data_IF_458947746797
#
_entry.id   IF_458947746797
#
_cell.length_a   1.000
_cell.length_b   1.000
_cell.length_c   1.000
_cell.angle_alpha   90.00
_cell.angle_beta   90.00
_cell.angle_gamma   90.00
#
_symmetry.space_group_name_H-M   'P 1'
#
loop_
_entity.id
_entity.type
_entity.pdbx_description
1 polymer ?
#
# COMPACT_ATOMS: atom_id res chain seq x y z
N UNK A 1 16.22 22.50 53.40
CA UNK A 1 15.98 22.76 52.36
C UNK A 1 15.73 21.68 51.57
N UNK A 2 14.93 21.09 51.59
CA UNK A 2 14.77 19.84 50.74
C UNK A 2 14.48 19.31 49.37
N UNK A 3 15.97 18.81 48.72
CA UNK A 3 15.73 18.73 47.31
C UNK A 3 16.40 17.38 46.79
N UNK A 4 15.47 16.45 47.25
CA UNK A 4 15.28 15.37 46.82
C UNK A 4 13.98 15.18 45.65
N UNK A 5 14.14 15.92 44.69
CA UNK A 5 13.34 15.52 43.25
C UNK A 5 14.02 14.55 42.44
N UNK A 6 13.20 13.17 42.13
CA UNK A 6 14.05 12.11 41.75
C UNK A 6 13.83 12.26 40.21
N UNK A 7 15.07 11.89 39.86
CA UNK A 7 15.84 12.83 38.65
C UNK A 7 14.80 11.81 37.55
N UNK A 8 14.43 12.32 36.30
CA UNK A 8 13.83 11.21 35.30
C UNK A 8 14.10 10.53 35.26
N UNK A 9 13.48 9.68 35.06
CA UNK A 9 14.44 8.20 34.59
C UNK A 9 14.75 8.10 33.13
N UNK A 10 15.86 7.45 33.07
CA UNK A 10 16.62 7.64 31.41
C UNK A 10 15.47 7.20 30.46
N UNK A 11 15.72 7.51 29.92
CA UNK A 11 14.93 7.31 28.14
C UNK A 11 14.48 5.79 28.32
N UNK A 12 15.65 4.70 28.47
CA UNK A 12 15.73 3.51 28.40
C UNK A 12 15.27 2.72 29.77
N UNK A 13 14.68 3.29 30.77
CA UNK A 13 14.04 2.54 31.69
C UNK A 13 12.49 3.33 31.84
N UNK A 14 12.09 3.86 31.02
CA UNK A 14 10.86 4.01 30.63
C UNK A 14 10.30 3.70 29.15
N UNK A 15 11.37 3.66 28.05
CA UNK A 15 11.06 2.37 27.39
C UNK A 15 10.60 0.92 28.05
N UNK A 16 11.78 0.48 28.34
CA UNK A 16 11.54 -0.66 29.38
C UNK A 16 9.71 -1.06 30.01
N UNK A 17 10.13 0.30 30.73
CA UNK A 17 8.53 0.50 31.71
C UNK A 17 7.31 -0.13 30.73
N UNK A 18 7.10 1.19 29.36
CA UNK A 18 5.66 1.02 28.91
C UNK A 18 5.92 0.14 27.58
N UNK A 19 6.79 0.27 26.45
CA UNK A 19 7.00 -0.74 25.57
C UNK A 19 7.35 -2.46 25.54
N UNK A 20 8.77 -2.74 26.76
CA UNK A 20 8.76 -4.11 26.66
C UNK A 20 7.77 -4.74 27.61
N UNK A 21 6.76 -5.08 27.67
CA UNK A 21 5.72 -5.82 28.12
C UNK A 21 4.89 -6.55 27.03
N UNK A 22 4.08 -8.05 27.39
CA UNK A 22 3.11 -8.25 26.83
C UNK A 22 2.03 -7.28 26.31
N UNK A 23 1.81 -6.67 27.54
CA UNK A 23 0.33 -5.89 26.85
C UNK A 23 0.60 -4.72 26.03
N UNK A 24 1.65 -3.95 25.64
CA UNK A 24 2.23 -3.25 24.53
C UNK A 24 2.69 -4.39 23.52
N UNK A 25 2.97 -5.18 23.57
CA UNK A 25 3.39 -6.65 22.38
C UNK A 25 1.67 -6.78 21.40
N UNK A 26 0.46 -7.25 22.66
CA UNK A 26 -0.76 -7.13 22.09
C UNK A 26 -1.63 -6.36 21.18
N UNK A 27 -1.22 -5.15 21.85
CA UNK A 27 -1.79 -3.55 21.43
C UNK A 27 -1.04 -3.07 19.86
N UNK A 28 0.23 -3.37 19.69
CA UNK A 28 1.00 -2.74 18.46
C UNK A 28 1.24 -4.26 17.46
N UNK A 29 0.71 -5.03 17.81
CA UNK A 29 0.38 -6.32 16.76
C UNK A 29 -1.11 -5.97 16.55
N UNK A 30 -2.13 -5.27 17.37
CA UNK A 30 -3.45 -5.08 16.86
C UNK A 30 -3.72 -3.86 15.83
N UNK A 31 -2.59 -2.81 16.42
CA UNK A 31 -2.09 -1.25 15.37
C UNK A 31 -1.72 -1.94 13.68
N UNK A 32 -0.99 -2.61 13.82
CA UNK A 32 0.16 -3.70 12.74
C UNK A 32 -1.29 -4.31 11.84
N UNK A 33 -2.15 -5.06 13.10
CA UNK A 33 -3.19 -6.01 12.11
C UNK A 33 -4.13 -4.93 11.35
N UNK A 34 -4.52 -4.30 12.04
CA UNK A 34 -5.80 -3.23 11.73
C UNK A 34 -5.30 -2.33 11.04
N UNK A 35 -3.99 -1.92 10.57
CA UNK A 35 -3.53 -1.07 9.47
C UNK A 35 -3.47 -1.97 8.15
N UNK A 36 -3.07 -3.40 8.56
CA UNK A 36 -2.49 -4.21 7.44
C UNK A 36 -4.62 -4.05 6.60
N UNK A 37 -5.13 -4.63 7.74
CA UNK A 37 -7.05 -4.82 7.07
C UNK A 37 -7.19 -3.29 6.66
N UNK A 38 -6.83 -2.26 6.84
CA UNK A 38 -7.30 -1.03 5.86
C UNK A 38 -6.78 -0.56 4.41
N UNK A 39 -5.82 -1.49 4.89
CA UNK A 39 -4.44 -0.98 3.29
C UNK A 39 -5.64 -1.37 2.19
N UNK A 40 -5.76 -0.62 1.04
CA UNK A 40 -6.77 -0.95 -0.16
C UNK A 40 -6.34 -1.94 -0.98
N UNK A 41 -7.24 -2.57 -1.02
CA UNK A 41 -7.02 -4.03 -1.60
C UNK A 41 -7.86 -3.88 -3.06
N UNK A 42 -7.09 -3.87 -4.18
CA UNK A 42 -7.75 -3.31 -5.90
C UNK A 42 -6.89 -2.95 -6.30
N UNK A 43 -7.15 -3.01 -7.35
CA UNK A 43 -6.36 -2.94 -8.74
C UNK A 43 -4.94 -2.31 -8.76
N UNK A 44 -4.90 -1.25 -8.06
CA UNK A 44 -3.36 -1.00 -7.99
C UNK A 44 -2.84 -1.10 -6.92
N UNK A 45 -2.73 -2.21 -5.90
CA UNK A 45 -3.03 -2.30 -4.53
C UNK A 45 -1.22 -2.60 -3.72
N UNK A 46 -1.37 -2.09 -2.54
CA UNK A 46 -0.24 -2.19 -1.45
C UNK A 46 0.44 -3.67 -0.71
N UNK A 47 1.70 -3.71 -0.68
CA UNK A 47 2.18 -5.20 -0.26
C UNK A 47 1.33 -6.31 0.36
N UNK A 48 0.77 -6.20 1.32
CA UNK A 48 -0.57 -7.20 1.98
C UNK A 48 -1.09 -7.35 0.84
N UNK A 49 -1.96 -6.60 0.48
CA UNK A 49 -2.70 -6.91 -0.86
C UNK A 49 -2.07 -8.06 -1.99
N UNK A 50 -1.09 -7.85 -2.65
CA UNK A 50 -0.47 -8.27 -3.48
C UNK A 50 0.30 -9.76 -3.07
N UNK A 51 0.04 -9.93 -1.42
CA UNK A 51 0.88 -11.65 -1.53
C UNK A 51 -0.95 -12.12 -1.42
N UNK A 52 -2.30 -11.83 -0.92
CA UNK A 52 -3.36 -12.53 -1.30
C UNK A 52 -3.60 -12.48 -2.63
N UNK A 53 -2.93 -11.64 -3.95
CA UNK A 53 -3.45 -11.62 -4.96
C UNK A 53 -2.10 -12.51 -5.87
N UNK A 54 -1.18 -12.35 -5.50
CA UNK A 54 -0.36 -13.11 -5.75
C UNK A 54 -0.10 -14.80 -5.91
N UNK A 55 -1.09 -15.14 -4.69
CA UNK A 55 -1.67 -16.74 -4.88
C UNK A 55 -2.76 -17.38 -5.89
N UNK A 56 -3.68 -16.07 -6.13
CA UNK A 56 -4.86 -15.84 -6.60
C UNK A 56 -5.60 -15.46 -8.06
N UNK A 57 -4.34 -15.02 -8.77
CA UNK A 57 -4.56 -14.08 -10.10
C UNK A 57 -4.59 -12.76 -10.03
N UNK A 58 -3.71 -12.86 -11.83
CA UNK A 58 -3.33 -11.34 -12.27
C UNK A 58 -3.89 -9.65 -12.48
N UNK A 59 -3.37 -9.26 -12.80
CA UNK A 59 -3.00 -7.78 -13.68
C UNK A 59 -3.56 -6.51 -12.69
N UNK A 60 -3.10 -5.50 -12.87
CA UNK A 60 -3.77 -3.69 -12.94
C UNK A 60 -4.68 -3.32 -13.60
N UNK A 61 -5.46 -2.93 -13.60
CA UNK A 61 -6.70 -2.27 -14.91
C UNK A 61 -5.91 -1.12 -15.01
N UNK A 62 -5.61 -0.88 -16.50
CA UNK A 62 -5.36 0.26 -17.42
C UNK A 62 -7.22 0.07 -17.45
N UNK A 63 -7.19 1.54 -17.74
CA UNK A 63 -8.38 2.55 -17.91
C UNK A 63 -8.07 2.65 -19.50
N UNK A 64 -8.53 1.80 -20.39
CA UNK A 64 -8.08 1.74 -21.80
C UNK A 64 -9.88 2.58 -22.16
N UNK A 65 -9.43 3.73 -22.67
CA UNK A 65 -10.54 4.84 -23.40
C UNK A 65 -10.45 4.42 -24.85
N UNK A 66 -11.03 3.65 -25.20
CA UNK A 66 -11.12 2.98 -26.70
C UNK A 66 -12.13 3.60 -26.99
N UNK A 67 -12.47 4.96 -27.77
CA UNK A 67 -13.26 5.45 -28.57
C UNK A 67 -12.95 4.86 -30.24
N UNK A 68 -13.58 3.97 -30.95
CA UNK A 68 -13.36 3.16 -32.24
C UNK A 68 -13.10 4.01 -33.12
N UNK A 69 -11.56 4.64 -33.00
CA UNK A 69 -10.72 5.28 -33.62
C UNK A 69 -10.20 4.53 -34.69
N UNK A 70 -9.96 5.01 -36.13
CA UNK A 70 -9.17 4.04 -36.88
C UNK A 70 -8.10 5.01 -37.84
N UNK A 71 -7.04 4.32 -37.80
CA UNK A 71 -6.71 5.34 -38.94
C UNK A 71 -6.30 4.39 -40.40
N UNK A 72 -6.30 5.13 -41.31
CA UNK A 72 -5.92 4.82 -42.35
C UNK A 72 -5.02 6.05 -42.87
N UNK A 73 -4.27 5.10 -43.94
CA UNK A 73 -3.14 5.83 -44.64
C UNK A 73 -3.46 5.40 -46.36
N UNK A 74 -3.83 6.86 -46.45
CA UNK A 74 -4.22 7.10 -47.96
C UNK A 74 -2.88 8.14 -48.39
N UNK A 75 -2.96 7.83 -49.70
CA UNK A 75 -2.27 8.38 -50.88
C UNK A 75 -1.95 10.21 -50.46
N UNK A 76 -3.18 10.77 -49.70
CA UNK A 76 -3.08 11.92 -49.63
C UNK A 76 -2.56 12.58 -48.06
N UNK A 77 -2.47 11.25 -47.17
CA UNK A 77 -1.86 11.64 -45.73
C UNK A 77 -3.14 10.71 -45.00
N UNK A 78 -2.76 10.98 -43.82
CA UNK A 78 -3.69 9.93 -42.79
C UNK A 78 -5.13 10.53 -42.60
N UNK A 79 -5.68 9.65 -42.34
CA UNK A 79 -7.20 9.76 -42.27
C UNK A 79 -7.47 8.92 -40.75
N UNK A 80 -8.35 9.82 -40.16
CA UNK A 80 -9.14 8.90 -39.02
C UNK A 80 -10.45 8.54 -39.30
N UNK A 81 -10.82 7.85 -39.19
CA UNK A 81 -11.99 7.10 -39.29
C UNK A 81 -12.87 6.73 -37.50
N UNK A 82 -13.86 7.70 -37.28
CA UNK A 82 -14.29 7.31 -36.29
C UNK A 82 -16.09 6.55 -36.28
N UNK A 83 -15.51 5.39 -35.92
CA UNK A 83 -16.67 4.34 -36.21
C UNK A 83 -18.00 4.48 -34.86
N UNK A 84 -17.26 5.02 -34.02
CA UNK A 84 -18.81 5.64 -33.18
C UNK A 84 -19.80 6.60 -33.74
N UNK A 85 -19.39 7.61 -34.82
CA UNK A 85 -19.92 8.68 -35.10
C UNK A 85 -20.09 8.58 -37.01
N UNK A 86 -19.48 7.46 -37.62
CA UNK A 86 -19.12 7.11 -39.03
C UNK A 86 -19.64 5.53 -39.05
N UNK A 87 -19.90 5.31 -40.68
CA UNK A 87 -20.32 3.97 -40.70
C UNK A 87 -19.10 3.15 -40.74
N UNK A 88 -19.69 2.19 -39.81
CA UNK A 88 -19.05 0.95 -39.98
C UNK A 88 -18.69 0.22 -41.25
N UNK A 89 -19.86 0.51 -42.22
CA UNK A 89 -19.58 -0.03 -43.65
C UNK A 89 -18.27 0.16 -44.54
N UNK A 90 -17.38 1.17 -44.11
CA UNK A 90 -16.74 1.76 -44.78
C UNK A 90 -15.29 1.10 -44.30
N UNK A 91 -15.12 0.95 -42.99
CA UNK A 91 -14.08 0.25 -42.40
C UNK A 91 -13.91 -0.95 -42.46
N UNK A 92 -15.18 -1.67 -42.81
CA UNK A 92 -15.63 -3.27 -42.72
C UNK A 92 -14.58 -3.66 -44.68
N UNK A 93 -14.76 -2.43 -45.60
CA UNK A 93 -14.31 -2.73 -46.43
C UNK A 93 -13.05 -2.70 -46.80
N UNK A 94 -12.46 -1.32 -46.11
CA UNK A 94 -10.80 -1.57 -45.92
C UNK A 94 -10.26 -2.68 -45.27
N UNK A 95 -11.19 -2.88 -43.57
CA UNK A 95 -10.32 -4.25 -43.69
C UNK A 95 -10.32 -5.72 -44.24
N UNK A 96 -11.49 -5.48 -45.19
CA UNK A 96 -11.70 -6.83 -45.73
C UNK A 96 -10.72 -6.57 -47.21
N UNK A 97 -10.64 -5.46 -47.92
CA UNK A 97 -9.84 -5.86 -49.37
C UNK A 97 -8.49 -5.49 -48.63
N UNK A 98 -7.74 -5.06 -47.76
CA UNK A 98 -6.81 -5.59 -46.99
C UNK A 98 -5.42 -4.67 -48.22
N UNK A 99 -5.97 -3.96 -49.45
CA UNK A 99 -5.15 -3.01 -49.97
C UNK A 99 -4.22 -1.11 -49.21
N UNK A 100 -5.19 -1.21 -48.30
CA UNK A 100 -4.72 -0.12 -47.53
C UNK A 100 -4.76 0.04 -46.11
N UNK A 101 -3.50 0.25 -45.29
CA UNK A 101 -3.23 -0.11 -44.35
C UNK A 101 -3.90 0.56 -43.01
N UNK A 102 -4.22 -0.13 -42.22
CA UNK A 102 -5.51 0.37 -41.42
C UNK A 102 -4.39 0.10 -39.79
N UNK A 103 -4.30 0.90 -38.60
CA UNK A 103 -3.95 0.93 -37.55
C UNK A 103 -5.49 1.56 -36.30
N UNK A 104 -5.63 0.84 -35.31
CA UNK A 104 -6.16 1.24 -34.24
C UNK A 104 -5.83 2.13 -33.36
N UNK A 105 -6.53 3.19 -32.86
CA UNK A 105 -5.71 3.98 -32.08
C UNK A 105 -6.62 3.77 -30.32
N UNK A 106 -5.47 4.03 -29.51
CA UNK A 106 -6.40 3.99 -27.95
C UNK A 106 -5.87 4.90 -27.43
N UNK A 107 -6.41 5.67 -26.92
CA UNK A 107 -6.19 6.54 -25.82
C UNK A 107 -5.62 6.20 -24.18
N UNK A 108 -4.43 6.16 -23.90
CA UNK A 108 -3.59 5.28 -22.85
C UNK A 108 -4.08 6.56 -21.78
N UNK A 109 -5.01 6.88 -20.92
CA UNK A 109 -4.71 7.56 -19.71
C UNK A 109 -4.51 6.87 -18.56
N UNK A 110 -3.56 6.31 -17.97
CA UNK A 110 -3.44 5.57 -17.35
C UNK A 110 -2.97 6.00 -15.57
N UNK A 111 -3.45 6.12 -14.39
CA UNK A 111 -2.25 6.41 -13.31
C UNK A 111 -2.60 4.81 -12.51
N UNK A 112 -1.38 4.90 -12.16
CA UNK A 112 -0.59 3.56 -11.46
C UNK A 112 -0.52 4.08 -10.25
N UNK A 113 -0.49 2.93 -9.22
CA UNK A 113 0.37 3.71 -7.74
C UNK A 113 0.68 2.41 -7.16
N UNK A 114 1.93 2.60 -6.52
CA UNK A 114 3.02 1.92 -6.38
C UNK A 114 3.52 2.08 -4.88
N UNK A 115 3.46 1.14 -4.11
CA UNK A 115 4.75 0.85 -2.92
C UNK A 115 4.84 -0.04 -2.05
N UNK A 116 5.58 -0.32 -1.47
CA UNK A 116 5.62 -0.81 -0.15
C UNK A 116 4.52 -1.34 0.67
N UNK A 117 4.29 -1.07 1.60
CA UNK A 117 3.25 -0.80 2.75
C UNK A 117 1.94 0.11 2.22
N UNK A 118 2.07 0.98 1.81
CA UNK A 118 1.32 1.93 1.38
C UNK A 118 1.66 2.32 0.09
N UNK A 119 0.57 3.33 -0.80
CA UNK A 119 0.99 3.45 -2.47
C UNK A 119 1.53 5.10 -1.79
N UNK A 120 3.49 4.75 -2.26
CA UNK A 120 4.04 6.31 -2.15
C UNK A 120 4.27 6.20 -3.19
N UNK A 121 4.05 6.20 -4.73
CA UNK A 121 4.26 6.73 -5.45
C UNK A 121 3.31 6.34 -6.03
N UNK A 122 3.03 7.29 -7.36
CA UNK A 122 1.86 7.78 -7.94
C UNK A 122 2.72 8.14 -9.55
N UNK A 123 2.24 7.69 -10.51
CA UNK A 123 2.38 7.51 -12.14
C UNK A 123 1.41 7.53 -12.97
N UNK A 124 1.44 8.60 -13.72
CA UNK A 124 0.37 8.57 -14.71
C UNK A 124 1.06 8.92 -15.76
N UNK A 125 0.67 8.03 -16.54
CA UNK A 125 0.84 8.01 -18.41
C UNK A 125 -0.21 8.24 -19.03
N UNK A 126 0.05 9.53 -20.13
CA UNK A 126 -0.69 9.91 -21.10
C UNK A 126 -0.21 9.71 -21.96
N UNK A 127 -0.43 8.94 -23.48
CA UNK A 127 -0.65 8.74 -24.62
C UNK A 127 -0.98 8.00 -25.43
N UNK A 128 -0.87 7.74 -26.64
CA UNK A 128 -1.35 7.20 -27.49
C UNK A 128 -1.27 5.48 -28.28
N UNK A 129 -1.73 4.29 -27.61
CA UNK A 129 -1.37 2.75 -28.29
C UNK A 129 -2.04 3.21 -29.68
N UNK A 130 -0.96 2.98 -30.59
CA UNK A 130 -1.49 2.54 -32.31
C UNK A 130 -0.98 0.65 -32.26
N UNK A 131 -2.00 0.33 -32.92
CA UNK A 131 -1.87 -1.11 -32.83
C UNK A 131 -2.24 -1.29 -34.37
N UNK A 132 -0.97 -1.65 -35.46
CA UNK A 132 -1.22 -2.14 -36.85
C UNK A 132 -2.28 -3.51 -36.73
N UNK A 133 -3.53 -3.14 -37.49
CA UNK A 133 -4.21 -4.47 -38.32
C UNK A 133 -4.36 -4.28 -39.84
N UNK A 134 -3.97 -3.84 -40.40
CA UNK A 134 -3.62 -4.63 -41.97
C UNK A 134 -2.65 -3.22 -42.62
N UNK A 135 -1.52 -3.55 -42.94
CA UNK A 135 -0.57 -3.21 -43.37
C UNK A 135 1.08 -2.86 -42.44
N UNK A 136 2.11 -2.72 -42.79
CA UNK A 136 3.55 -2.74 -43.01
C UNK A 136 3.36 -0.70 -42.99
N UNK A 137 3.59 -0.59 -41.43
CA UNK A 137 3.98 0.78 -40.71
C UNK A 137 5.18 1.08 -40.27
N UNK A 138 5.55 2.38 -40.47
CA UNK A 138 6.86 2.56 -40.08
C UNK A 138 6.70 3.45 -38.86
N UNK A 139 7.96 3.32 -37.45
CA UNK A 139 7.92 3.97 -36.69
C UNK A 139 7.31 5.46 -36.27
N UNK A 140 8.11 5.88 -37.57
CA UNK A 140 7.55 7.45 -37.72
C UNK A 140 6.39 7.91 -38.32
N UNK A 141 5.85 6.96 -39.00
CA UNK A 141 4.29 7.03 -39.56
C UNK A 141 3.19 6.87 -38.65
N UNK A 142 3.81 6.05 -37.44
CA UNK A 142 3.01 6.10 -36.18
C UNK A 142 3.19 7.07 -35.19
N UNK A 143 4.04 8.06 -35.30
CA UNK A 143 4.93 8.96 -34.74
C UNK A 143 3.97 10.34 -35.42
N UNK A 144 3.59 10.19 -36.24
CA UNK A 144 3.11 11.10 -37.35
C UNK A 144 1.56 11.23 -37.06
N UNK A 145 1.25 10.24 -37.08
CA UNK A 145 -0.16 9.81 -36.25
C UNK A 145 -0.83 10.95 -35.14
N UNK A 146 -0.70 11.35 -34.55
CA UNK A 146 -0.55 12.28 -33.52
C UNK A 146 -1.33 13.46 -33.97
N UNK A 147 -0.54 14.06 -35.11
CA UNK A 147 -1.60 15.04 -34.85
C UNK A 147 -2.80 14.71 -36.08
N UNK A 148 -3.18 13.98 -36.76
CA UNK A 148 -4.64 13.53 -37.44
C UNK A 148 -5.21 13.72 -36.60
N UNK A 149 -5.08 12.49 -35.21
CA UNK A 149 -6.00 12.22 -34.12
C UNK A 149 -6.60 13.39 -33.41
N UNK A 150 -5.35 14.54 -33.41
CA UNK A 150 -5.93 15.77 -32.36
C UNK A 150 -6.78 16.26 -33.16
N UNK A 151 -6.70 16.26 -34.38
CA UNK A 151 -7.15 17.74 -35.49
C UNK A 151 -8.79 16.75 -35.26
N UNK A 152 -8.90 15.60 -35.53
CA UNK A 152 -10.12 14.95 -35.40
C UNK A 152 -11.22 14.76 -34.20
N UNK A 153 -10.37 14.97 -33.00
CA UNK A 153 -10.55 14.68 -31.67
C UNK A 153 -11.95 16.17 -31.32
N UNK A 154 -10.25 17.39 -31.61
CA UNK A 154 -10.63 19.15 -31.90
C UNK A 154 -12.11 19.20 -32.55
N UNK A 155 -12.41 18.37 -34.04
CA UNK A 155 -13.56 18.92 -34.49
C UNK A 155 -14.92 17.70 -33.89
N UNK A 156 -14.75 17.08 -33.17
CA UNK A 156 -15.46 16.17 -32.25
C UNK A 156 -16.29 17.19 -30.91
N UNK A 157 -15.86 18.17 -30.73
CA UNK A 157 -16.02 19.30 -30.38
C UNK A 157 -16.15 18.76 -28.05
N UNK A 158 -14.50 18.21 -28.16
CA UNK A 158 -14.78 17.58 -26.57
C UNK A 158 -15.09 18.33 -25.44
N UNK A 159 -15.61 17.98 -24.25
CA UNK A 159 -15.43 18.87 -23.05
C UNK A 159 -14.39 19.56 -22.57
N UNK A 160 -14.34 20.09 -22.11
CA UNK A 160 -13.09 21.21 -21.90
C UNK A 160 -11.81 20.85 -21.05
N UNK A 161 -12.43 19.73 -20.21
CA UNK A 161 -11.13 18.79 -19.39
C UNK A 161 -10.48 17.71 -20.49
N UNK A 162 -10.76 17.14 -21.42
CA UNK A 162 -10.15 16.18 -22.56
C UNK A 162 -9.40 17.32 -23.61
N UNK A 163 -9.48 18.73 -23.73
CA UNK A 163 -8.84 19.07 -24.62
C UNK A 163 -6.96 19.48 -24.78
N UNK A 164 -7.08 19.83 -23.16
CA UNK A 164 -5.67 19.55 -22.53
C UNK A 164 -5.30 18.59 -22.85
N UNK A 165 -5.50 17.14 -22.31
CA UNK A 165 -5.73 15.77 -22.76
C UNK A 165 -4.90 15.84 -23.69
N UNK A 166 -6.20 15.77 -25.42
CA UNK A 166 -5.50 15.97 -26.71
C UNK A 166 -4.57 16.88 -26.89
N UNK A 167 -4.34 17.61 -26.41
CA UNK A 167 -3.29 18.68 -26.35
C UNK A 167 -1.30 18.25 -25.91
N UNK A 168 -1.81 17.91 -25.23
CA UNK A 168 -0.14 17.10 -24.04
C UNK A 168 0.46 15.80 -25.02
N UNK A 169 -1.03 14.73 -25.34
CA UNK A 169 -0.86 13.67 -25.83
C UNK A 169 -0.30 14.12 -27.54
N UNK A 170 -1.19 14.81 -28.51
CA UNK A 170 -0.50 15.64 -29.39
C UNK A 170 0.84 15.57 -29.65
N UNK A 171 1.53 16.16 -28.63
CA UNK A 171 3.01 16.40 -28.84
C UNK A 171 3.93 15.33 -28.37
N UNK A 172 3.50 14.39 -27.42
CA UNK A 172 4.46 13.15 -27.15
C UNK A 172 3.39 12.67 -25.53
N UNK A 173 4.15 11.36 -25.93
CA UNK A 173 3.59 10.75 -24.80
C UNK A 173 3.99 10.93 -23.25
N UNK A 174 3.72 11.50 -22.70
CA UNK A 174 4.03 11.86 -21.09
C UNK A 174 3.95 10.52 -20.31
N UNK A 175 5.35 11.05 -19.11
CA UNK A 175 5.06 9.79 -17.95
C UNK A 175 5.24 10.84 -16.94
N UNK A 176 4.53 11.02 -15.98
CA UNK A 176 4.66 12.20 -14.58
C UNK A 176 4.84 11.09 -13.86
N UNK A 177 5.37 11.64 -12.58
CA UNK A 177 5.67 10.72 -11.33
C UNK A 177 5.86 11.66 -10.35
N UNK A 178 4.99 11.03 -9.39
CA UNK A 178 4.76 12.09 -8.12
C UNK A 178 4.89 11.29 -6.42
N UNK A 179 5.28 12.22 -5.38
CA UNK A 179 5.41 11.05 -4.78
C UNK A 179 4.16 11.17 -3.46
N UNK A 180 3.80 10.58 -3.41
CA UNK A 180 2.80 10.50 -2.23
C UNK A 180 3.27 10.74 -0.49
N UNK A 181 3.45 11.71 -0.41
CA UNK A 181 3.63 12.35 1.06
C UNK A 181 3.21 11.16 2.00
N UNK A 182 1.90 10.95 1.79
CA UNK A 182 0.77 9.95 2.78
C UNK A 182 0.98 8.93 2.87
N UNK A 183 1.81 8.26 1.93
CA UNK A 183 2.20 6.95 1.92
C UNK A 183 3.14 6.71 2.42
N UNK A 184 4.39 7.59 2.16
CA UNK A 184 5.49 7.81 2.76
C UNK A 184 5.13 7.90 4.52
N UNK A 185 4.38 8.83 4.62
CA UNK A 185 4.31 8.95 6.31
C UNK A 185 3.63 7.94 7.02
N UNK A 186 2.56 7.17 6.47
CA UNK A 186 2.13 6.11 6.79
C UNK A 186 3.30 4.76 7.05
N UNK A 187 3.93 4.68 6.01
CA UNK A 187 5.22 3.36 5.93
C UNK A 187 6.16 3.92 7.04
N UNK A 188 6.33 4.98 7.32
CA UNK A 188 7.01 5.52 8.76
C UNK A 188 6.64 4.76 9.78
N UNK A 189 5.07 5.24 9.91
CA UNK A 189 4.57 4.91 11.50
C UNK A 189 4.54 3.30 11.20
N UNK A 190 4.12 2.69 9.94
CA UNK A 190 4.05 1.11 10.29
C UNK A 190 5.64 0.46 10.48
N UNK A 191 6.63 1.07 9.83
CA UNK A 191 7.89 0.56 10.40
C UNK A 191 8.16 1.12 11.86
N UNK A 192 7.86 2.34 12.49
CA UNK A 192 8.29 2.58 13.68
C UNK A 192 7.40 1.69 14.58
N UNK A 193 6.07 1.09 14.01
CA UNK A 193 5.40 0.60 14.96
C UNK A 193 5.98 -0.99 14.88
N UNK A 194 6.56 -1.54 14.25
CA UNK A 194 6.88 -2.55 13.59
C UNK A 194 8.21 -2.62 14.42
N UNK A 195 8.98 -1.92 14.73
CA UNK A 195 10.01 -1.52 15.54
C UNK A 195 10.46 -1.45 17.10
N UNK A 196 8.73 -0.96 17.20
CA UNK A 196 8.67 -0.97 18.67
C UNK A 196 7.76 -2.26 19.55
N UNK A 197 7.15 -3.09 18.15
CA UNK A 197 6.75 -4.21 18.50
C UNK A 197 7.94 -5.16 18.57
N UNK A 198 8.93 -5.37 17.88
CA UNK A 198 10.26 -6.32 17.95
C UNK A 198 10.97 -5.76 19.20
N UNK A 199 11.03 -4.26 19.92
CA UNK A 199 11.59 -4.15 21.04
C UNK A 199 11.03 -4.43 22.08
N UNK A 200 9.25 -4.84 22.27
CA UNK A 200 8.62 -5.30 22.88
C UNK A 200 8.96 -6.21 23.58
N UNK A 201 9.35 -7.46 22.18
CA UNK A 201 9.70 -8.57 22.80
C UNK A 201 10.51 -8.92 23.41
N UNK A 202 11.70 -7.62 23.93
CA UNK A 202 12.75 -7.93 24.68
C UNK A 202 12.72 -8.42 26.18
N UNK A 203 11.25 -7.81 26.40
CA UNK A 203 10.75 -7.49 27.97
C UNK A 203 9.99 -8.37 28.67
N UNK A 204 9.78 -9.64 27.32
CA UNK A 204 8.81 -10.66 27.51
C UNK A 204 9.41 -11.63 28.79
N UNK A 205 10.59 -12.07 28.56
CA UNK A 205 11.57 -12.87 29.61
C UNK A 205 11.68 -12.36 30.82
N UNK A 206 11.76 -11.48 31.05
CA UNK A 206 11.84 -10.62 32.76
C UNK A 206 10.21 -10.81 33.11
N UNK A 207 9.59 -10.24 32.18
CA UNK A 207 8.01 -10.20 32.62
C UNK A 207 7.44 -11.62 33.13
N UNK A 208 7.76 -12.65 32.04
CA UNK A 208 6.98 -13.85 32.67
C UNK A 208 8.01 -14.62 33.73
N UNK A 209 9.46 -14.16 33.94
CA UNK A 209 10.20 -14.80 34.70
C UNK A 209 9.94 -13.95 36.09
N UNK A 210 9.88 -12.34 36.18
CA UNK A 210 9.52 -11.59 37.66
C UNK A 210 8.21 -11.80 38.30
N UNK A 211 7.24 -12.36 37.09
CA UNK A 211 5.81 -12.59 37.68
C UNK A 211 5.68 -13.05 38.37
N UNK A 212 5.82 -14.56 38.83
CA UNK A 212 5.85 -15.65 39.47
C UNK A 212 6.70 -15.05 41.01
N UNK A 213 7.98 -14.19 40.45
CA UNK A 213 8.71 -14.22 41.91
C UNK A 213 7.94 -12.84 42.59
N UNK A 214 7.62 -12.09 41.93
CA UNK A 214 6.55 -10.77 42.72
C UNK A 214 5.37 -11.29 43.58
N UNK A 215 4.82 -12.34 42.34
CA UNK A 215 3.55 -12.78 43.13
C UNK A 215 3.96 -13.46 44.86
N UNK A 216 5.13 -14.54 44.82
CA UNK A 216 5.34 -14.77 45.66
C UNK A 216 5.89 -14.08 46.89
N UNK A 217 6.75 -13.02 46.34
CA UNK A 217 7.06 -12.34 47.52
C UNK A 217 6.08 -11.07 47.58
N UNK A 218 5.46 -10.86 47.16
CA UNK A 218 3.74 -9.58 47.59
C UNK A 218 2.85 -10.53 48.27
N UNK A 219 2.88 -12.31 48.24
CA UNK A 219 2.61 -12.48 49.22
C UNK A 219 3.02 -13.12 50.32
N UNK A 220 4.39 -13.31 50.65
CA UNK A 220 5.15 -13.37 51.58
C UNK A 220 5.22 -11.69 52.35
N UNK A 221 5.40 -10.68 51.90
CA UNK A 221 5.47 -9.31 52.34
C UNK A 221 3.59 -8.99 52.87
N UNK A 222 2.83 -9.82 52.64
CA UNK A 222 1.48 -9.46 53.33
C UNK A 222 1.59 -10.55 54.01
N UNK A 223 2.64 -11.23 54.63
CA UNK A 223 2.11 -12.10 55.73
C UNK A 223 1.25 -13.70 54.94
N UNK A 224 1.38 -13.77 53.47
CA UNK A 224 0.73 -15.31 53.68
C UNK A 224 1.81 -16.31 52.36
N UNK A 225 1.16 -17.68 52.50
CA UNK A 225 1.66 -18.41 51.92
C UNK A 225 1.84 -18.52 50.68
N UNK A 226 3.19 -18.28 49.55
CA UNK A 226 3.48 -18.52 48.04
C UNK A 226 2.26 -19.08 47.74
N UNK A 227 2.35 -20.84 48.07
CA UNK A 227 1.95 -21.61 47.41
C UNK A 227 -0.08 -21.44 47.52
N UNK A 228 -0.29 -21.18 48.68
CA UNK A 228 -1.76 -22.13 49.42
C UNK A 228 -2.65 -20.61 49.48
N UNK A 229 -1.87 -19.57 49.96
CA UNK A 229 -2.22 -18.10 50.37
C UNK A 229 -2.98 -18.05 51.61
N UNK A 230 -2.54 -19.39 52.80
CA UNK A 230 -2.83 -19.11 54.04
C UNK A 230 -2.27 -17.85 54.83
N UNK A 231 -2.38 -17.45 55.94
CA UNK A 231 -2.18 -16.72 56.71
C UNK A 231 -1.10 -16.83 57.56
N UNK A 232 -0.01 -16.86 57.13
CA UNK A 232 1.57 -17.18 57.80
C UNK A 232 2.09 -16.44 58.80
N UNK A 233 1.53 -15.17 59.50
CA UNK A 233 1.92 -13.96 60.22
C UNK A 233 2.67 -15.32 61.50
N UNK A 234 3.50 -14.87 62.14
CA UNK A 234 3.99 -15.92 62.71
C UNK A 234 4.39 -17.13 62.63
N UNK A 235 4.44 -17.83 61.34
CA UNK A 235 4.56 -19.34 61.45
C UNK A 235 5.57 -19.56 60.80
N UNK A 236 5.90 -20.72 60.97
CA UNK A 236 7.61 -21.20 59.79
C UNK A 236 6.96 -21.96 58.83
N UNK A 237 6.36 -23.14 59.23
CA UNK A 237 5.50 -23.53 58.06
C UNK A 237 4.26 -23.32 58.23
N UNK A 238 3.09 -23.51 56.66
CA UNK A 238 2.41 -23.31 56.01
C UNK A 238 1.13 -24.58 56.66
N UNK A 239 0.19 -24.99 57.47
CA UNK A 239 -0.46 -25.67 58.46
C UNK A 239 -1.21 -26.51 56.83
N UNK A 240 -1.57 -25.44 55.73
CA UNK A 240 -2.44 -25.93 54.68
C UNK A 240 -1.94 -27.07 53.87
N UNK A 241 -0.44 -26.27 53.53
CA UNK A 241 0.21 -27.16 52.24
C UNK A 241 1.81 -27.48 52.82
N UNK A 242 2.32 -27.05 54.19
CA UNK A 242 3.39 -28.12 54.67
C UNK A 242 4.59 -27.15 53.85
N UNK A 243 4.30 -25.90 53.23
CA UNK A 243 5.69 -24.91 53.07
C UNK A 243 6.09 -24.19 53.54
N UNK A 244 7.20 -24.33 53.87
CA UNK A 244 8.55 -23.26 54.38
C UNK A 244 7.81 -22.04 54.05
N UNK A 245 7.74 -21.02 55.05
CA UNK A 245 7.15 -19.88 54.90
C UNK A 245 8.10 -18.44 55.65
N UNK A 246 9.39 -18.55 55.52
CA UNK A 246 10.11 -18.43 56.03
C UNK A 246 10.12 -16.92 55.97
N UNK A 247 9.60 -15.87 56.55
CA UNK A 247 9.67 -14.73 56.21
C UNK A 247 11.09 -13.81 56.87
N UNK A 248 12.32 -14.36 57.20
CA UNK A 248 13.28 -13.33 57.58
C UNK A 248 13.77 -13.09 56.75
N UNK A 249 14.24 -11.79 56.63
CA UNK A 249 15.41 -10.72 55.78
C UNK A 249 16.22 -11.43 56.00
N UNK A 250 17.01 -11.74 55.11
CA UNK A 250 18.52 -11.19 54.84
C UNK A 250 18.86 -10.62 54.24
#
# INVERSE_FOLDING_TARGET
MDTDRPVPGSLRQWARRWVANPVASLVLMGVLAGDAFTLPGGPNGTVVGSIAEGLFVARAGYCRVSPNLFLVREPGGMRVIDADNESWGELAQLLDSGDTPVATCNFVNGTTRDGVWSHTTERTRKGIGLRPLVGDWSAEELGDARQALFNAQTRAKPCWGWLQYYEDVAKADTSSSRVLWTGVAHDTFALLTLAALLYSFTGWPTWFAAHPWSRRNRRLLRGLCPECGYDTRGLTTCPECGATCDQSPE
#
